data_IF_951777933965
#
_entry.id   IF_951777933965
#
_cell.length_a   1.000
_cell.length_b   1.000
_cell.length_c   1.000
_cell.angle_alpha   90.00
_cell.angle_beta   90.00
_cell.angle_gamma   90.00
#
_symmetry.space_group_name_H-M   'P 1'
#
loop_
_entity.id
_entity.type
_entity.pdbx_description
1 polymer ?
#
# COMPACT_ATOMS: atom_id res chain seq x y z
N UNK A 1 6.11 6.19 -12.79
CA UNK A 1 5.98 7.36 -13.53
C UNK A 1 7.04 8.88 -13.11
N UNK A 2 6.73 8.85 -11.79
CA UNK A 2 7.52 10.00 -11.48
C UNK A 2 9.08 10.02 -11.43
N UNK A 3 9.56 9.25 -10.89
CA UNK A 3 10.97 8.63 -11.33
C UNK A 3 11.69 8.29 -12.59
N UNK A 4 11.21 7.87 -13.96
CA UNK A 4 10.96 7.70 -14.99
C UNK A 4 10.77 9.19 -16.10
N UNK A 5 10.11 10.11 -15.64
CA UNK A 5 10.42 11.69 -15.86
C UNK A 5 11.64 11.97 -15.65
N UNK A 6 11.21 11.98 -14.01
CA UNK A 6 12.76 13.26 -13.96
C UNK A 6 13.98 12.38 -14.16
N UNK A 7 14.21 11.25 -14.18
CA UNK A 7 15.75 10.78 -15.15
C UNK A 7 15.68 10.62 -16.54
N UNK A 8 14.60 10.82 -17.22
CA UNK A 8 14.16 10.80 -18.85
C UNK A 8 14.33 12.58 -19.47
N UNK A 9 13.69 13.64 -18.23
CA UNK A 9 13.43 14.66 -18.93
C UNK A 9 14.63 15.19 -18.08
N UNK A 10 14.79 15.66 -16.99
CA UNK A 10 15.09 16.71 -15.62
C UNK A 10 17.03 16.53 -15.82
N UNK A 11 17.15 15.17 -15.65
CA UNK A 11 19.05 15.67 -16.22
C UNK A 11 19.30 15.76 -17.87
N UNK A 12 18.62 15.79 -18.95
CA UNK A 12 19.17 16.66 -20.04
C UNK A 12 18.56 17.79 -19.61
N UNK A 13 17.57 18.21 -19.05
CA UNK A 13 17.39 19.79 -18.87
C UNK A 13 18.19 20.33 -17.81
N UNK A 14 18.95 19.81 -17.13
CA UNK A 14 20.19 20.18 -16.09
C UNK A 14 21.41 20.56 -17.17
N UNK A 15 21.75 19.21 -17.72
CA UNK A 15 23.02 19.53 -18.84
C UNK A 15 22.81 20.61 -19.86
N UNK A 16 21.51 20.67 -20.19
CA UNK A 16 21.10 21.89 -21.51
C UNK A 16 21.31 23.10 -20.77
N UNK A 17 20.87 23.29 -19.65
CA UNK A 17 20.90 24.60 -18.67
C UNK A 17 22.17 25.14 -18.36
N UNK A 18 22.57 24.12 -17.96
CA UNK A 18 24.50 23.92 -17.48
C UNK A 18 25.24 24.80 -18.25
N UNK A 19 24.84 24.13 -19.57
CA UNK A 19 25.81 23.74 -20.85
C UNK A 19 25.33 25.59 -21.42
N UNK A 20 24.66 26.07 -21.46
CA UNK A 20 23.71 27.19 -21.96
C UNK A 20 23.98 28.32 -20.74
N UNK A 21 24.25 28.44 -19.83
CA UNK A 21 24.41 29.23 -18.69
C UNK A 21 25.79 29.60 -18.37
N UNK A 22 27.00 28.45 -18.73
CA UNK A 22 28.40 28.14 -18.63
C UNK A 22 28.64 29.19 -20.02
N UNK A 23 27.78 28.56 -21.42
CA UNK A 23 28.13 29.40 -22.69
C UNK A 23 28.16 30.80 -23.15
N UNK A 24 26.55 30.98 -22.05
CA UNK A 24 26.49 32.27 -22.28
C UNK A 24 27.52 33.06 -21.16
N UNK A 25 27.50 32.86 -20.31
CA UNK A 25 28.89 33.62 -19.31
C UNK A 25 29.75 33.66 -20.02
N UNK A 26 30.42 32.67 -20.98
CA UNK A 26 31.58 32.94 -21.54
C UNK A 26 31.92 34.16 -22.72
N UNK A 27 30.64 33.79 -23.40
CA UNK A 27 30.34 35.02 -24.22
C UNK A 27 30.43 36.51 -23.75
N UNK A 28 29.71 35.90 -22.76
CA UNK A 28 29.26 37.42 -22.28
C UNK A 28 30.46 37.98 -21.75
N UNK A 29 31.50 37.83 -21.09
CA UNK A 29 32.97 37.68 -21.02
C UNK A 29 33.59 38.39 -22.10
N UNK A 30 34.05 37.82 -22.97
CA UNK A 30 34.72 37.77 -24.22
C UNK A 30 33.88 39.07 -25.09
N UNK A 31 32.40 39.56 -24.97
CA UNK A 31 32.08 40.34 -25.30
C UNK A 31 32.44 41.90 -24.95
N UNK A 32 31.89 41.73 -23.66
CA UNK A 32 32.19 42.72 -22.67
C UNK A 32 32.62 42.82 -21.20
N UNK A 33 33.88 42.70 -20.61
CA UNK A 33 33.54 41.99 -18.87
C UNK A 33 33.18 42.93 -18.20
N UNK A 34 32.62 44.68 -18.46
CA UNK A 34 32.29 45.50 -18.29
C UNK A 34 30.60 45.65 -17.74
N UNK A 35 29.90 44.95 -18.90
CA UNK A 35 28.88 44.66 -18.69
C UNK A 35 28.56 43.65 -17.85
N UNK A 36 29.50 42.68 -17.63
CA UNK A 36 28.92 41.56 -16.94
C UNK A 36 29.06 42.09 -15.29
N UNK A 37 29.48 42.90 -14.95
CA UNK A 37 29.24 43.86 -13.81
C UNK A 37 28.05 43.91 -13.34
N UNK A 38 26.91 44.17 -14.10
CA UNK A 38 25.15 44.36 -14.25
C UNK A 38 25.05 43.16 -13.04
N UNK A 39 24.87 42.00 -13.99
CA UNK A 39 24.78 40.50 -13.37
C UNK A 39 25.63 40.19 -11.63
N UNK A 40 26.75 41.02 -11.55
CA UNK A 40 27.15 40.63 -10.03
C UNK A 40 26.23 41.48 -9.26
N UNK A 41 25.54 42.31 -9.84
CA UNK A 41 24.94 42.51 -8.67
C UNK A 41 23.03 42.00 -8.74
N UNK A 42 22.75 41.92 -9.95
CA UNK A 42 21.44 41.57 -10.46
C UNK A 42 21.21 40.19 -10.02
N UNK A 43 21.93 39.24 -10.00
CA UNK A 43 22.01 38.21 -10.37
C UNK A 43 21.59 37.68 -8.10
N UNK A 44 22.71 38.23 -7.12
CA UNK A 44 22.61 38.37 -6.05
C UNK A 44 21.03 38.79 -5.41
N UNK A 45 20.82 39.87 -6.20
CA UNK A 45 19.17 40.33 -6.03
C UNK A 45 18.29 39.55 -5.94
N UNK A 46 18.00 38.49 -7.53
CA UNK A 46 17.20 37.97 -7.38
C UNK A 46 17.43 36.56 -6.71
N UNK A 47 18.53 36.33 -6.69
CA UNK A 47 18.54 35.14 -5.74
C UNK A 47 17.89 34.91 -4.01
N UNK A 48 18.21 36.52 -3.76
CA UNK A 48 18.06 36.83 -2.52
C UNK A 48 16.30 36.80 -2.48
N UNK A 49 16.01 37.63 -3.49
CA UNK A 49 13.99 37.98 -3.26
C UNK A 49 13.74 36.72 -3.37
N UNK A 50 13.93 35.81 -4.49
CA UNK A 50 13.48 34.16 -5.05
C UNK A 50 13.56 33.67 -3.19
N UNK A 51 14.91 33.43 -2.79
CA UNK A 51 14.89 32.71 -1.19
C UNK A 51 13.33 33.40 -0.18
N UNK A 52 13.35 34.62 -0.05
CA UNK A 52 12.94 35.65 0.80
C UNK A 52 11.32 35.52 0.14
N UNK A 53 10.79 35.24 -0.55
CA UNK A 53 9.22 34.57 -1.81
C UNK A 53 9.43 32.96 -0.90
N UNK A 54 10.49 32.16 -1.83
CA UNK A 54 10.00 30.92 -1.06
C UNK A 54 9.92 30.71 0.46
N UNK A 55 10.36 31.28 1.31
CA UNK A 55 10.61 31.12 2.69
C UNK A 55 8.98 31.59 2.82
N UNK A 56 8.30 32.86 2.21
CA UNK A 56 7.05 33.19 2.67
C UNK A 56 5.79 31.85 2.14
N UNK A 57 6.39 31.95 1.15
CA UNK A 57 5.48 31.10 0.18
C UNK A 57 4.98 29.50 0.94
N UNK A 58 6.09 29.00 0.84
CA UNK A 58 6.38 27.23 1.50
C UNK A 58 5.06 27.21 2.93
N UNK A 59 5.50 27.66 3.61
CA UNK A 59 4.01 27.46 4.35
C UNK A 59 2.48 27.30 4.56
N UNK A 60 2.59 28.46 3.09
CA UNK A 60 0.97 29.09 3.07
C UNK A 60 0.39 27.45 1.72
N UNK A 61 1.72 26.51 1.28
CA UNK A 61 1.67 25.74 0.28
C UNK A 61 1.56 24.79 1.09
N UNK A 62 1.86 24.68 2.22
CA UNK A 62 1.53 23.59 3.61
C UNK A 62 0.40 23.62 3.99
N UNK A 63 -0.03 24.99 4.39
CA UNK A 63 -1.23 24.91 4.87
C UNK A 63 -2.60 24.42 4.09
N UNK A 64 -2.40 25.09 2.63
CA UNK A 64 -3.09 24.21 1.35
C UNK A 64 -3.29 23.20 2.00
N UNK A 65 -2.24 22.26 1.52
CA UNK A 65 -2.28 21.34 1.55
C UNK A 65 -2.72 20.14 2.92
N UNK A 66 -2.69 20.80 3.83
CA UNK A 66 -3.55 20.20 5.19
C UNK A 66 -4.95 20.44 5.49
N UNK A 67 -5.50 21.60 4.81
CA UNK A 67 -6.69 22.05 4.75
C UNK A 67 -7.74 21.73 3.81
N UNK A 68 -6.74 21.23 2.79
CA UNK A 68 -7.95 20.46 1.79
C UNK A 68 -7.53 18.55 2.25
N UNK A 69 -6.56 17.88 2.75
CA UNK A 69 -6.67 16.83 3.04
C UNK A 69 -7.58 16.58 4.16
N UNK A 70 -8.04 17.71 5.18
CA UNK A 70 -9.25 18.00 6.09
C UNK A 70 -10.58 17.80 5.29
N UNK A 71 -10.43 18.86 4.46
CA UNK A 71 -11.40 18.53 3.73
C UNK A 71 -12.29 17.49 3.07
N UNK A 72 -11.09 16.89 2.22
CA UNK A 72 -11.33 14.86 1.63
C UNK A 72 -11.39 14.28 2.58
N UNK A 73 -10.88 14.42 3.35
CA UNK A 73 -11.20 13.29 4.81
C UNK A 73 -12.58 13.29 5.30
N UNK A 74 -12.85 14.93 5.50
CA UNK A 74 -13.98 14.88 6.00
C UNK A 74 -15.12 14.35 5.22
N UNK A 75 -15.16 14.68 4.10
CA UNK A 75 -16.33 14.38 2.62
C UNK A 75 -16.02 12.77 2.51
N UNK A 76 -15.10 12.21 2.57
CA UNK A 76 -15.13 11.03 2.39
C UNK A 76 -16.24 9.85 3.89
N UNK A 77 -15.55 10.86 5.24
CA UNK A 77 -16.59 10.60 6.31
C UNK A 77 -18.07 10.66 5.97
N UNK A 78 -18.01 11.66 5.44
CA UNK A 78 -19.67 12.02 5.24
C UNK A 78 -20.57 11.29 4.42
N UNK A 79 -19.71 10.67 3.30
CA UNK A 79 -20.43 9.81 2.18
C UNK A 79 -20.09 9.05 2.86
N UNK A 80 -18.92 7.94 3.21
CA UNK A 80 -19.49 6.94 3.75
C UNK A 80 -20.24 6.41 5.08
N UNK A 81 -20.55 7.70 5.55
CA UNK A 81 -21.68 7.58 6.40
C UNK A 81 -23.00 8.40 6.19
N UNK A 82 -23.34 8.41 5.06
CA UNK A 82 -24.48 9.18 4.88
C UNK A 82 -25.73 8.38 4.84
N UNK A 83 -25.88 6.86 4.87
CA UNK A 83 -26.94 6.41 5.68
C UNK A 83 -27.18 6.85 7.22
N UNK A 84 -26.48 6.57 7.66
CA UNK A 84 -26.54 7.12 9.34
C UNK A 84 -27.00 8.77 9.66
N UNK A 85 -25.91 10.15 8.66
CA UNK A 85 -26.67 10.76 8.82
C UNK A 85 -28.59 11.77 8.82
N UNK A 86 -28.88 10.65 7.63
CA UNK A 86 -30.10 10.68 6.71
C UNK A 86 -31.13 9.83 8.14
N UNK A 87 -30.14 8.58 8.99
CA UNK A 87 -31.21 8.24 9.78
C UNK A 87 -31.50 9.25 10.92
N UNK A 88 -30.49 9.88 11.26
CA UNK A 88 -30.10 10.90 12.49
C UNK A 88 -31.16 12.43 11.80
N UNK A 89 -31.12 12.37 10.74
CA UNK A 89 -31.62 13.93 10.41
C UNK A 89 -30.22 15.24 10.86
N UNK A 90 -29.38 14.76 10.42
CA UNK A 90 -28.04 15.60 10.65
C UNK A 90 -27.52 16.19 9.26
N UNK A 91 -28.38 16.27 8.11
CA UNK A 91 -27.94 16.96 6.67
C UNK A 91 -27.32 18.49 7.02
N UNK A 92 -28.57 19.02 7.67
CA UNK A 92 -27.83 20.58 8.27
C UNK A 92 -26.85 20.95 9.24
N UNK A 93 -26.77 20.02 9.86
CA UNK A 93 -25.64 20.17 10.82
C UNK A 93 -24.24 19.75 9.73
N UNK A 94 -24.04 18.49 9.03
CA UNK A 94 -23.20 18.10 8.02
C UNK A 94 -22.99 19.34 7.15
N UNK A 95 -23.44 20.08 6.77
CA UNK A 95 -23.57 20.82 5.24
C UNK A 95 -22.48 22.01 6.39
N UNK A 96 -22.83 22.35 7.49
CA UNK A 96 -23.00 23.79 7.82
C UNK A 96 -21.14 23.43 8.73
N UNK A 97 -21.15 22.03 8.77
CA UNK A 97 -19.50 22.16 8.76
C UNK A 97 -18.84 21.35 7.73
N UNK A 98 -19.32 21.03 6.42
CA UNK A 98 -18.70 20.98 5.59
C UNK A 98 -18.63 22.69 5.13
N UNK A 99 -19.31 23.61 5.18
CA UNK A 99 -19.05 24.90 4.74
C UNK A 99 -18.00 25.58 5.21
N UNK A 100 -18.06 25.30 6.83
CA UNK A 100 -16.82 25.84 7.62
C UNK A 100 -15.20 25.04 7.25
N UNK A 101 -15.47 23.89 7.40
CA UNK A 101 -14.18 23.28 6.16
C UNK A 101 -13.65 23.68 4.65
N UNK A 102 -14.53 23.95 4.37
CA UNK A 102 -14.21 24.30 2.77
C UNK A 102 -14.00 26.01 2.56
N UNK A 103 -14.40 26.56 3.61
CA UNK A 103 -14.00 28.04 3.63
C UNK A 103 -12.80 28.26 4.05
N UNK A 104 -12.21 27.48 4.87
CA UNK A 104 -10.88 27.65 5.64
C UNK A 104 -9.73 26.83 4.33
N UNK A 105 -10.28 25.97 3.72
CA UNK A 105 -9.32 25.30 2.16
C UNK A 105 -9.55 26.63 0.82
N UNK A 106 -10.36 27.02 0.94
CA UNK A 106 -10.72 28.20 0.29
C UNK A 106 -9.59 29.58 0.10
N UNK A 107 -9.85 29.72 1.62
CA UNK A 107 -8.66 30.50 2.15
C UNK A 107 -7.33 30.42 2.25
N UNK A 108 -6.83 29.81 2.80
CA UNK A 108 -5.59 28.57 2.57
C UNK A 108 -5.37 28.44 0.64
N UNK A 109 -6.22 28.20 -0.24
CA UNK A 109 -5.98 28.00 -1.66
C UNK A 109 -5.67 29.50 -1.82
N UNK A 110 -6.37 30.22 -1.65
CA UNK A 110 -6.11 31.50 -1.83
C UNK A 110 -5.02 32.35 -1.85
N UNK A 111 -4.76 32.16 -0.65
CA UNK A 111 -3.64 32.97 -0.19
C UNK A 111 -1.93 32.21 -0.49
N UNK A 112 -2.41 30.94 -0.55
CA UNK A 112 -1.41 30.13 -1.29
C UNK A 112 -0.88 30.51 -3.07
N UNK A 113 -2.06 30.43 -3.60
CA UNK A 113 -2.14 30.79 -5.51
C UNK A 113 -1.61 32.55 -5.33
N UNK A 114 -1.78 33.15 -4.47
CA UNK A 114 -1.78 34.59 -4.60
C UNK A 114 -0.25 35.06 -4.58
N UNK A 115 0.21 34.44 -3.12
CA UNK A 115 1.81 34.57 -3.15
C UNK A 115 2.65 34.11 -3.56
N UNK A 116 2.19 32.84 -4.03
CA UNK A 116 2.72 31.98 -4.81
C UNK A 116 3.19 32.83 -6.49
N UNK A 117 1.66 32.90 -6.86
CA UNK A 117 1.77 33.37 -8.36
C UNK A 117 2.31 34.74 -8.49
N UNK A 118 2.97 35.19 -7.30
CA UNK A 118 3.39 36.75 -7.57
C UNK A 118 5.11 36.42 -7.55
N UNK A 119 5.57 35.16 -7.61
CA UNK A 119 7.06 34.78 -7.68
C UNK A 119 7.85 35.19 -8.90
N UNK A 120 6.83 34.38 -9.88
CA UNK A 120 7.08 34.45 -11.34
C UNK A 120 7.85 35.77 -11.95
N UNK A 121 6.00 36.89 -11.78
CA UNK A 121 6.31 37.97 -12.39
C UNK A 121 7.44 39.02 -11.48
N UNK A 122 7.58 38.82 -10.20
CA UNK A 122 8.59 39.81 -9.88
C UNK A 122 9.72 39.44 -9.65
N UNK A 123 10.01 37.54 -10.16
CA UNK A 123 11.25 36.86 -10.46
C UNK A 123 11.99 38.11 -12.28
N UNK A 124 10.71 37.68 -13.16
CA UNK A 124 10.53 38.74 -14.07
C UNK A 124 10.96 39.76 -14.39
N UNK A 125 10.28 40.89 -13.39
CA UNK A 125 10.57 41.91 -12.92
C UNK A 125 12.13 42.74 -13.04
N UNK A 126 12.51 41.64 -11.99
CA UNK A 126 14.20 41.82 -12.11
C UNK A 126 14.93 41.91 -13.07
N UNK A 127 14.71 40.11 -13.78
CA UNK A 127 15.18 40.08 -14.80
C UNK A 127 15.24 40.99 -15.99
N UNK A 128 13.89 41.83 -16.25
CA UNK A 128 13.61 43.14 -17.29
C UNK A 128 14.68 43.84 -16.82
N UNK A 129 14.99 44.40 -15.20
CA UNK A 129 15.32 45.62 -15.02
C UNK A 129 17.12 45.43 -15.22
N UNK A 130 17.21 44.26 -14.94
CA UNK A 130 18.89 43.72 -15.28
C UNK A 130 19.12 44.00 -17.02
N UNK A 131 18.13 43.61 -17.86
CA UNK A 131 18.23 43.68 -19.01
C UNK A 131 17.94 45.25 -19.39
N UNK A 132 17.27 46.12 -18.61
CA UNK A 132 17.39 47.35 -18.98
C UNK A 132 18.81 48.25 -18.55
N UNK A 133 19.45 48.12 -17.68
CA UNK A 133 20.95 48.09 -17.02
C UNK A 133 21.80 47.90 -18.12
N UNK A 134 21.78 46.51 -18.66
CA UNK A 134 22.31 46.06 -19.62
C UNK A 134 22.66 46.91 -20.72
N UNK A 135 21.49 47.28 -21.36
CA UNK A 135 21.21 48.38 -22.52
C UNK A 135 21.19 49.41 -22.33
N UNK A 136 21.22 50.39 -21.23
CA UNK A 136 21.58 51.62 -21.34
C UNK A 136 22.74 51.55 -20.86
N UNK A 137 23.76 51.07 -20.13
CA UNK A 137 25.23 50.90 -19.84
C UNK A 137 25.92 50.76 -21.58
N UNK A 138 25.39 49.40 -22.13
CA UNK A 138 25.85 48.86 -23.19
C UNK A 138 25.73 50.35 -24.54
N UNK A 139 24.41 51.24 -23.91
CA UNK A 139 24.77 52.10 -25.23
C UNK A 139 25.85 53.27 -24.87
N UNK A 140 25.99 53.67 -23.40
CA UNK A 140 27.17 54.41 -23.23
C UNK A 140 27.97 54.14 -23.50
N UNK A 141 28.63 52.77 -23.38
CA UNK A 141 30.13 52.54 -24.15
C UNK A 141 29.89 52.64 -25.27
N UNK A 142 29.02 51.89 -26.00
CA UNK A 142 28.99 52.43 -27.63
C UNK A 142 29.07 53.63 -28.08
N UNK A 143 28.38 55.03 -27.65
CA UNK A 143 28.80 55.84 -27.70
C UNK A 143 30.36 56.72 -27.02
N UNK A 144 30.82 56.12 -26.37
CA UNK A 144 32.49 56.12 -26.00
C UNK A 144 33.27 55.44 -27.03
N UNK A 145 32.45 54.43 -28.72
CA UNK A 145 33.38 54.05 -28.81
C UNK A 145 34.12 52.68 -28.42
N UNK A 146 33.57 52.13 -27.37
CA UNK A 146 34.41 50.55 -26.72
C UNK A 146 33.49 49.87 -26.91
N UNK A 147 31.94 49.98 -27.68
CA UNK A 147 31.82 48.87 -27.98
C UNK A 147 31.00 48.66 -29.28
N UNK A 148 31.20 47.84 -30.28
CA UNK A 148 29.90 48.12 -31.35
C UNK A 148 28.55 47.81 -31.04
N UNK A 149 27.37 48.15 -31.99
CA UNK A 149 25.96 47.21 -32.09
C UNK A 149 25.61 46.54 -32.04
N UNK A 150 26.83 45.40 -33.18
CA UNK A 150 26.59 43.87 -33.00
C UNK A 150 26.91 43.31 -32.16
N UNK A 151 27.88 43.75 -31.60
CA UNK A 151 28.83 43.29 -29.83
C UNK A 151 27.71 43.92 -28.89
N UNK A 152 26.68 44.81 -28.71
CA UNK A 152 25.55 45.23 -27.87
C UNK A 152 24.79 44.27 -28.01
N UNK A 153 24.18 44.11 -29.01
CA UNK A 153 22.75 42.87 -29.67
C UNK A 153 23.21 41.48 -29.12
N UNK A 154 24.71 41.49 -29.50
CA UNK A 154 24.60 39.75 -29.22
C UNK A 154 24.90 39.77 -27.75
N UNK A 155 24.99 40.71 -26.71
CA UNK A 155 25.55 40.82 -24.95
C UNK A 155 23.82 40.98 -24.68
N UNK A 156 22.99 41.33 -25.15
CA UNK A 156 21.41 41.48 -25.21
C UNK A 156 20.85 39.81 -25.07
N UNK A 157 21.26 39.52 -26.13
CA UNK A 157 20.88 38.35 -26.32
C UNK A 157 21.12 37.21 -25.49
N UNK A 158 22.33 37.01 -25.01
CA UNK A 158 23.08 35.99 -24.64
C UNK A 158 22.60 36.30 -22.56
N UNK A 159 22.45 37.52 -22.16
CA UNK A 159 21.62 38.01 -21.03
C UNK A 159 20.65 37.71 -21.05
N UNK A 160 19.46 37.42 -22.21
CA UNK A 160 18.77 36.70 -22.12
C UNK A 160 18.60 35.06 -21.93
N UNK A 161 19.74 34.61 -22.98
CA UNK A 161 19.83 33.46 -22.60
C UNK A 161 20.23 32.99 -21.03
N UNK A 162 21.01 33.42 -20.49
CA UNK A 162 21.61 33.35 -18.81
C UNK A 162 21.16 33.00 -17.95
N UNK A 163 19.78 34.07 -17.94
CA UNK A 163 18.90 34.45 -16.77
C UNK A 163 17.45 33.58 -17.08
N UNK A 164 17.02 32.55 -18.06
CA UNK A 164 16.07 31.62 -17.83
C UNK A 164 16.29 30.55 -17.68
N UNK A 165 17.53 29.81 -17.65
CA UNK A 165 17.91 28.43 -16.98
C UNK A 165 17.86 28.56 -15.34
N UNK A 166 18.40 29.53 -14.95
CA UNK A 166 18.78 29.93 -13.38
C UNK A 166 17.48 29.74 -13.15
N UNK A 167 16.17 30.03 -13.08
CA UNK A 167 15.08 30.20 -12.64
C UNK A 167 14.65 27.96 -12.56
N UNK A 168 14.74 27.56 -14.07
CA UNK A 168 14.75 26.24 -13.93
C UNK A 168 15.11 25.41 -12.80
N UNK A 169 16.01 25.70 -13.09
CA UNK A 169 17.15 24.59 -11.96
C UNK A 169 16.76 24.68 -10.96
N UNK A 170 16.08 25.18 -10.26
CA UNK A 170 15.66 25.56 -8.95
C UNK A 170 14.29 24.60 -9.03
N UNK A 171 13.41 24.69 -9.86
CA UNK A 171 12.39 23.70 -10.29
C UNK A 171 13.20 22.44 -10.30
N UNK A 172 14.24 22.00 -11.35
CA UNK A 172 14.78 20.51 -11.41
C UNK A 172 14.70 20.25 -10.38
N UNK A 173 15.42 21.15 -9.20
CA UNK A 173 16.00 20.30 -7.99
C UNK A 173 14.66 19.80 -7.33
N UNK A 174 13.70 20.26 -7.41
CA UNK A 174 12.11 20.28 -6.48
C UNK A 174 11.99 18.64 -7.15
N UNK A 175 11.95 18.81 -7.75
CA UNK A 175 11.63 17.67 -9.07
C UNK A 175 12.18 15.99 -8.76
N UNK A 176 13.75 16.38 -9.04
CA UNK A 176 14.58 15.34 -8.53
C UNK A 176 14.10 15.10 -6.91
N UNK A 177 14.40 16.21 -6.04
CA UNK A 177 13.80 15.71 -4.52
C UNK A 177 12.64 14.62 -4.37
N UNK A 178 11.37 15.30 -5.44
CA UNK A 178 10.59 14.44 -5.64
C UNK A 178 10.48 12.99 -5.56
N UNK A 179 11.48 12.89 -7.36
CA UNK A 179 11.65 11.69 -7.78
C UNK A 179 12.17 10.73 -6.37
N UNK A 180 13.20 11.32 -5.65
CA UNK A 180 13.91 10.59 -5.32
C UNK A 180 13.40 10.24 -3.88
N UNK A 181 12.39 10.66 -3.28
CA UNK A 181 11.41 10.36 -2.34
C UNK A 181 10.75 9.40 -2.63
N UNK A 182 10.18 9.34 -4.16
CA UNK A 182 9.23 8.01 -4.49
C UNK A 182 9.97 6.78 -4.90
N UNK A 183 11.33 7.24 -5.73
CA UNK A 183 12.21 6.01 -5.37
C UNK A 183 12.40 5.30 -4.04
N UNK A 184 12.84 5.97 -3.00
CA UNK A 184 13.07 5.11 -1.54
C UNK A 184 11.64 4.68 -1.34
N UNK A 185 10.59 5.23 -1.81
CA UNK A 185 9.56 4.77 -1.58
C UNK A 185 9.12 3.40 -1.77
N UNK A 186 9.78 2.74 -3.27
CA UNK A 186 9.67 1.61 -4.26
C UNK A 186 11.16 0.60 -3.48
N UNK A 187 12.20 1.17 -3.70
CA UNK A 187 13.27 0.70 -2.96
C UNK A 187 13.18 -0.11 -1.44
N UNK A 188 12.26 0.67 -0.80
CA UNK A 188 12.41 0.47 0.54
C UNK A 188 11.05 -0.86 0.54
N UNK A 189 10.22 -1.09 -0.45
CA UNK A 189 9.20 -1.95 -0.33
C UNK A 189 10.46 -3.53 -1.31
N UNK A 190 11.13 -2.97 -2.56
CA UNK A 190 12.23 -3.61 -2.92
C UNK A 190 13.13 -4.86 -2.05
N UNK A 191 13.84 -3.56 -0.77
CA UNK A 191 14.58 -3.78 0.04
C UNK A 191 14.18 -4.66 1.24
N UNK A 192 12.88 -4.89 1.59
CA UNK A 192 12.23 -5.84 2.61
C UNK A 192 12.76 -7.01 2.72
N UNK A 193 12.83 -7.72 3.80
CA UNK A 193 13.67 -8.42 3.66
C UNK A 193 13.03 -9.83 3.59
N UNK A 194 13.01 -10.30 2.65
CA UNK A 194 12.08 -12.06 2.28
C UNK A 194 12.32 -12.35 3.34
N UNK A 195 11.03 -13.76 3.21
CA UNK A 195 10.21 -14.80 4.21
C UNK A 195 12.40 -15.58 4.78
N UNK A 196 12.27 -15.90 5.63
CA UNK A 196 13.68 -16.50 6.38
C UNK A 196 13.73 -18.17 5.26
N UNK A 197 14.81 -18.01 4.38
CA UNK A 197 15.20 -19.84 3.86
C UNK A 197 14.89 -20.50 4.74
N UNK A 198 13.97 -21.81 4.01
CA UNK A 198 13.57 -23.26 5.02
C UNK A 198 15.50 -23.56 5.12
N UNK A 199 15.37 -24.24 6.20
CA UNK A 199 16.60 -25.10 6.75
C UNK A 199 17.32 -25.81 5.48
N UNK A 200 18.66 -25.96 5.70
CA UNK A 200 19.86 -26.80 4.41
C UNK A 200 18.95 -28.24 4.76
N UNK A 201 18.61 -28.67 6.21
CA UNK A 201 18.18 -30.12 6.27
C UNK A 201 17.17 -30.23 6.20
N UNK A 202 16.39 -29.04 5.83
CA UNK A 202 14.54 -29.33 5.90
C UNK A 202 13.83 -30.31 4.89
N UNK A 203 13.03 -31.25 4.97
CA UNK A 203 12.68 -32.30 4.73
C UNK A 203 11.06 -31.92 4.04
N UNK A 204 10.88 -32.68 2.52
CA UNK A 204 9.55 -32.19 2.19
C UNK A 204 8.49 -33.45 2.75
N UNK A 205 7.47 -33.32 3.20
CA UNK A 205 6.76 -34.30 3.57
C UNK A 205 5.73 -35.03 2.16
N UNK A 206 6.06 -36.61 2.21
CA UNK A 206 5.33 -37.13 1.44
C UNK A 206 3.92 -37.07 1.62
N UNK A 207 3.76 -37.52 2.80
CA UNK A 207 2.31 -38.32 3.49
C UNK A 207 2.58 -37.45 4.78
N UNK A 208 1.57 -36.94 4.99
CA UNK A 208 1.06 -36.21 6.77
C UNK A 208 -0.25 -36.97 6.52
N UNK A 209 -0.06 -37.16 8.62
CA UNK A 209 -1.28 -37.94 9.00
C UNK A 209 -1.74 -37.07 9.96
N UNK A 210 -0.89 -35.97 10.63
CA UNK A 210 -1.60 -34.75 11.32
C UNK A 210 -2.13 -34.66 12.33
N UNK A 211 -0.83 -35.64 13.00
CA UNK A 211 -0.73 -35.03 14.56
C UNK A 211 0.25 -33.78 14.90
N UNK A 212 -0.18 -32.91 15.57
CA UNK A 212 0.55 -31.95 16.31
C UNK A 212 0.21 -31.87 17.29
N UNK A 213 1.45 -31.04 18.04
CA UNK A 213 1.74 -31.22 19.33
C UNK A 213 2.38 -29.43 19.29
N UNK A 214 2.25 -28.79 20.36
CA UNK A 214 3.39 -27.51 20.84
C UNK A 214 3.59 -27.93 22.01
N UNK A 215 4.90 -27.54 22.17
CA UNK A 215 5.53 -28.16 23.34
C UNK A 215 6.19 -26.34 24.21
N UNK A 216 6.12 -26.07 25.17
CA UNK A 216 6.44 -24.79 26.06
C UNK A 216 6.58 -23.18 24.77
N UNK A 217 5.69 -23.52 23.89
CA UNK A 217 5.84 -22.33 22.86
C UNK A 217 5.74 -21.21 23.25
N UNK A 218 6.75 -20.16 23.11
CA UNK A 218 6.75 -18.41 23.49
C UNK A 218 6.63 -17.60 22.42
N UNK A 219 6.38 -16.96 22.22
CA UNK A 219 6.11 -15.68 20.94
C UNK A 219 5.59 -14.26 21.14
N UNK A 220 6.50 -13.43 20.76
CA UNK A 220 5.82 -12.11 20.07
C UNK A 220 6.25 -11.65 19.04
N UNK A 221 5.31 -10.71 17.89
CA UNK A 221 5.66 -10.09 17.11
C UNK A 221 6.81 -8.96 16.87
N UNK A 222 7.04 -8.25 18.19
CA UNK A 222 7.95 -7.29 18.92
C UNK A 222 8.72 -7.56 20.31
N UNK A 223 10.25 -7.40 20.08
CA UNK A 223 10.80 -7.80 20.98
C UNK A 223 10.83 -6.95 22.24
N UNK A 224 10.73 -7.80 23.05
CA UNK A 224 9.88 -7.25 24.68
C UNK A 224 8.68 -7.72 24.74
N UNK A 225 7.73 -7.75 24.17
CA UNK A 225 6.55 -7.98 23.63
C UNK A 225 6.00 -9.45 23.75
N UNK A 226 5.98 -9.91 23.89
CA UNK A 226 5.45 -11.64 24.37
C UNK A 226 3.99 -11.28 24.41
N UNK A 227 3.09 -12.36 22.94
CA UNK A 227 1.80 -12.37 23.13
C UNK A 227 1.35 -13.67 23.41
N UNK A 228 2.41 -14.99 23.24
CA UNK A 228 2.40 -16.71 23.84
C UNK A 228 3.11 -16.22 24.80
N UNK A 229 3.29 -16.78 26.02
CA UNK A 229 3.79 -16.56 27.01
C UNK A 229 4.79 -18.37 27.24
N UNK A 230 3.68 -19.64 27.62
CA UNK A 230 4.19 -21.11 27.52
C UNK A 230 2.59 -21.97 27.44
N UNK A 231 2.74 -21.62 26.02
CA UNK A 231 1.78 -22.77 25.03
C UNK A 231 2.41 -24.30 25.22
N UNK A 232 0.90 -24.83 25.67
CA UNK A 232 1.47 -26.35 25.30
C UNK A 232 0.20 -27.67 24.79
N UNK A 233 0.11 -28.18 23.97
CA UNK A 233 -1.15 -28.75 23.66
C UNK A 233 -0.71 -30.09 22.66
N UNK A 234 -1.80 -30.84 22.63
CA UNK A 234 -1.73 -32.27 21.95
C UNK A 234 -3.12 -31.71 21.01
N UNK A 235 -2.96 -31.98 19.69
CA UNK A 235 -3.96 -32.21 18.43
C UNK A 235 -3.65 -33.55 17.90
N UNK A 236 -4.29 -34.84 18.29
CA UNK A 236 -3.90 -35.87 17.75
C UNK A 236 -4.89 -35.98 16.42
N UNK A 237 -4.12 -36.61 15.55
CA UNK A 237 -4.93 -37.28 14.06
C UNK A 237 -6.71 -37.09 13.99
N UNK A 238 -6.77 -36.41 13.09
CA UNK A 238 -8.55 -36.05 13.16
C UNK A 238 -9.40 -36.18 13.97
N UNK A 239 -8.73 -34.99 15.06
CA UNK A 239 -9.15 -34.44 16.08
C UNK A 239 -10.28 -32.83 15.64
N UNK A 240 -11.08 -32.65 15.95
CA UNK A 240 -11.32 -31.03 16.09
C UNK A 240 -11.33 -30.58 17.25
N UNK A 241 -10.22 -30.04 17.42
CA UNK A 241 -9.79 -28.91 18.28
C UNK A 241 -10.67 -27.16 17.96
N UNK A 242 -11.02 -26.85 19.10
CA UNK A 242 -11.87 -25.50 19.10
C UNK A 242 -11.13 -24.80 20.02
N UNK A 243 -10.89 -23.38 19.44
CA UNK A 243 -10.09 -22.53 20.10
C UNK A 243 -10.63 -21.06 20.23
N UNK A 244 -10.75 -21.12 21.57
CA UNK A 244 -11.86 -20.01 22.25
C UNK A 244 -11.16 -19.16 22.84
N UNK A 245 -11.47 -17.89 23.25
CA UNK A 245 -11.26 -17.22 24.19
C UNK A 245 -11.32 -15.36 23.41
N UNK A 246 -10.76 -14.33 24.78
CA UNK A 246 -11.10 -12.98 24.12
C UNK A 246 -10.76 -12.32 22.74
N UNK A 247 -11.30 -11.62 22.12
CA UNK A 247 -10.36 -10.83 20.90
C UNK A 247 -8.57 -10.10 21.97
N UNK A 248 -8.08 -10.59 21.15
CA UNK A 248 -6.40 -10.09 21.85
C UNK A 248 -5.98 -11.25 22.47
N UNK A 249 -6.46 -12.56 22.94
CA UNK A 249 -6.40 -13.59 23.90
C UNK A 249 -4.92 -14.20 22.77
N UNK A 250 -4.76 -13.59 21.58
CA UNK A 250 -3.87 -14.80 21.01
C UNK A 250 -4.42 -16.06 19.93
N UNK A 251 -5.23 -15.69 19.67
CA UNK A 251 -6.25 -17.21 18.76
C UNK A 251 -4.98 -17.23 17.24
N UNK A 252 -5.38 -15.66 16.92
CA UNK A 252 -5.17 -15.70 15.30
C UNK A 252 -3.12 -15.91 15.20
N UNK A 253 -2.51 -15.64 16.14
CA UNK A 253 -1.00 -15.86 16.44
C UNK A 253 -0.56 -17.24 16.75
N UNK A 254 -1.61 -18.24 17.37
CA UNK A 254 -1.42 -19.75 17.32
C UNK A 254 -1.92 -20.33 15.69
N UNK A 255 -2.60 -19.55 15.04
CA UNK A 255 -2.74 -19.90 13.64
C UNK A 255 -1.45 -19.70 12.92
N UNK A 256 -1.29 -18.47 13.17
CA UNK A 256 0.04 -18.01 12.56
C UNK A 256 1.74 -18.91 12.84
N UNK A 257 1.70 -19.40 13.78
CA UNK A 257 3.02 -20.24 14.47
C UNK A 257 2.37 -21.68 13.54
N UNK A 258 1.11 -22.54 13.77
CA UNK A 258 1.14 -23.51 13.04
C UNK A 258 0.99 -23.45 11.11
N UNK A 259 1.01 -22.17 10.69
CA UNK A 259 1.24 -22.23 9.48
C UNK A 259 2.73 -21.61 8.82
N UNK A 260 3.44 -21.36 10.22
CA UNK A 260 4.98 -21.26 10.05
C UNK A 260 5.00 -19.79 9.12
N UNK A 261 4.40 -18.87 9.37
CA UNK A 261 4.52 -17.28 9.22
C UNK A 261 5.37 -16.56 9.99
N UNK A 262 5.25 -17.72 11.14
CA UNK A 262 6.47 -16.53 11.98
C UNK A 262 7.19 -18.03 12.91
N UNK A 263 8.46 -18.05 13.14
CA UNK A 263 8.79 -19.15 14.17
C UNK A 263 8.73 -18.77 15.53
N UNK A 264 8.64 -19.73 16.49
CA UNK A 264 8.46 -19.59 17.89
C UNK A 264 9.57 -18.70 18.57
N UNK A 265 9.59 -17.96 19.56
CA UNK A 265 10.92 -17.49 20.49
C UNK A 265 11.47 -18.63 21.12
N UNK A 266 10.98 -19.86 21.44
CA UNK A 266 11.37 -20.67 22.27
C UNK A 266 10.14 -22.16 21.97
N UNK A 267 10.49 -22.87 22.86
CA UNK A 267 9.57 -24.08 22.72
C UNK A 267 9.44 -24.87 21.05
N UNK A 268 8.70 -25.96 21.16
CA UNK A 268 8.60 -26.95 19.68
C UNK A 268 7.46 -27.07 18.82
N UNK A 269 6.98 -26.93 18.08
CA UNK A 269 5.85 -27.30 16.98
C UNK A 269 6.36 -28.63 16.15
N UNK A 270 5.35 -29.45 16.31
CA UNK A 270 5.85 -31.03 15.56
C UNK A 270 4.49 -31.10 14.97
N UNK A 271 4.63 -31.59 13.86
CA UNK A 271 4.32 -32.62 12.82
C UNK A 271 4.20 -34.02 12.28
N UNK A 272 3.19 -34.73 13.28
CA UNK A 272 3.69 -36.46 12.78
C UNK A 272 5.20 -36.56 13.68
N UNK A 273 5.28 -35.66 14.94
CA UNK A 273 7.10 -35.99 15.62
C UNK A 273 8.20 -35.17 15.16
N UNK A 274 7.81 -34.56 13.80
CA UNK A 274 8.98 -33.73 13.22
C UNK A 274 8.66 -31.96 13.63
N UNK A 275 9.72 -31.73 14.22
CA UNK A 275 9.83 -30.30 14.67
C UNK A 275 9.17 -29.51 13.07
N UNK A 276 8.32 -28.65 13.51
CA UNK A 276 7.86 -27.93 11.88
C UNK A 276 9.20 -26.68 11.12
N UNK A 277 9.97 -27.01 11.80
CA UNK A 277 11.37 -25.85 11.47
C UNK A 277 12.41 -26.49 10.50
N UNK A 278 12.38 -28.11 10.69
CA UNK A 278 12.91 -29.08 10.14
C UNK A 278 11.99 -29.66 8.87
N UNK A 279 10.87 -28.76 8.57
CA UNK A 279 10.16 -29.26 7.60
C UNK A 279 9.86 -27.84 6.33
N UNK A 280 9.84 -28.27 5.06
CA UNK A 280 10.46 -27.14 4.29
C UNK A 280 8.77 -26.42 4.37
N UNK A 281 8.33 -25.02 4.55
CA UNK A 281 7.47 -24.45 4.84
C UNK A 281 6.35 -24.80 3.49
N UNK A 282 7.24 -25.09 2.44
CA UNK A 282 6.09 -25.24 0.79
C UNK A 282 5.26 -26.51 1.88
N UNK A 283 6.00 -27.80 1.68
CA UNK A 283 5.52 -28.57 2.23
C UNK A 283 4.58 -28.65 3.54
N UNK A 284 4.91 -27.78 4.64
CA UNK A 284 4.03 -27.74 5.84
C UNK A 284 2.70 -27.27 5.47
N UNK A 285 2.68 -25.69 4.57
CA UNK A 285 1.36 -25.02 4.15
C UNK A 285 0.83 -25.85 2.94
N UNK A 286 0.93 -26.72 2.26
CA UNK A 286 0.36 -27.67 1.26
C UNK A 286 -0.51 -28.90 1.98
N UNK A 287 -0.15 -28.56 3.55
CA UNK A 287 -0.77 -29.91 4.27
C UNK A 287 -1.79 -29.24 5.64
N UNK A 288 -1.93 -27.95 4.82
CA UNK A 288 -3.10 -27.27 5.41
C UNK A 288 -4.01 -26.66 4.49
N UNK A 289 -5.70 -26.87 4.72
CA UNK A 289 -6.40 -25.95 3.58
C UNK A 289 -6.68 -24.97 4.71
N UNK A 290 -7.36 -23.97 4.68
CA UNK A 290 -7.51 -22.37 5.26
C UNK A 290 -8.56 -21.96 5.27
N UNK A 291 -9.88 -21.91 5.83
CA UNK A 291 -10.77 -20.74 5.43
C UNK A 291 -11.24 -20.12 6.75
N UNK A 292 -11.04 -18.26 5.81
CA UNK A 292 -10.44 -17.31 6.97
C UNK A 292 -12.07 -17.07 7.75
N UNK A 293 -11.96 -15.89 7.87
CA UNK A 293 -13.46 -15.25 8.19
C UNK A 293 -13.49 -14.02 7.34
N UNK A 294 -12.41 -13.30 6.83
CA UNK A 294 -12.67 -12.78 5.47
C UNK A 294 -12.56 -13.33 4.18
N UNK A 295 -13.15 -13.47 4.14
CA UNK A 295 -13.12 -14.72 2.54
C UNK A 295 -12.93 -13.47 1.06
N UNK A 296 -11.47 -14.23 0.95
CA UNK A 296 -10.96 -13.48 -0.60
C UNK A 296 -10.95 -14.06 -1.33
N UNK A 297 -11.32 -13.37 -2.69
CA UNK A 297 -11.46 -14.13 -3.84
C UNK A 297 -10.82 -12.80 -5.21
N UNK A 298 -10.21 -13.28 -5.79
CA UNK A 298 -9.16 -12.53 -6.51
C UNK A 298 -9.79 -12.37 -8.14
N UNK A 299 -10.08 -11.20 -8.51
CA UNK A 299 -10.22 -10.62 -9.49
C UNK A 299 -10.09 -11.71 -10.81
N UNK A 300 -10.90 -12.18 -11.51
CA UNK A 300 -10.81 -13.13 -12.31
C UNK A 300 -12.13 -14.24 -13.06
N UNK A 301 -11.91 -15.73 -13.06
CA UNK A 301 -12.87 -16.36 -13.32
C UNK A 301 -13.54 -17.31 -11.67
N UNK A 302 -14.56 -18.09 -11.81
CA UNK A 302 -15.34 -18.56 -10.77
C UNK A 302 -14.03 -20.04 -10.71
N UNK A 303 -13.27 -20.47 -11.89
CA UNK A 303 -12.87 -21.30 -11.85
C UNK A 303 -11.39 -21.38 -11.38
N UNK A 304 -11.01 -20.27 -11.83
CA UNK A 304 -9.25 -19.86 -11.34
C UNK A 304 -9.73 -19.41 -10.31
N UNK A 305 -10.50 -19.08 -9.15
CA UNK A 305 -10.82 -18.50 -8.11
C UNK A 305 -10.66 -20.20 -7.42
N UNK A 306 -11.69 -21.12 -7.46
CA UNK A 306 -11.74 -22.63 -6.96
C UNK A 306 -10.12 -23.13 -7.32
N UNK A 307 -9.68 -23.41 -8.53
CA UNK A 307 -8.63 -23.88 -8.89
C UNK A 307 -7.22 -23.45 -8.01
N UNK A 308 -7.36 -22.18 -7.41
CA UNK A 308 -5.84 -21.82 -6.76
C UNK A 308 -5.45 -22.28 -5.78
N UNK A 309 -5.85 -23.33 -4.90
CA UNK A 309 -5.07 -24.07 -4.17
C UNK A 309 -4.80 -25.47 -4.93
N UNK A 310 -4.96 -25.61 -6.45
CA UNK A 310 -4.43 -26.93 -7.20
C UNK A 310 -4.27 -26.80 -8.35
N UNK A 311 -2.48 -26.42 -8.97
CA UNK A 311 -2.65 -26.05 -10.29
C UNK A 311 -2.59 -26.42 -11.43
N UNK A 312 -3.07 -27.94 -10.75
CA UNK A 312 -3.32 -29.22 -12.15
C UNK A 312 -4.90 -29.17 -11.89
N UNK A 313 -5.70 -28.79 -11.96
CA UNK A 313 -7.11 -29.13 -11.22
C UNK A 313 -7.78 -29.08 -12.57
N UNK A 314 -8.40 -30.12 -12.83
CA UNK A 314 -9.58 -30.26 -13.79
C UNK A 314 -10.66 -29.45 -13.68
N UNK A 315 -11.45 -29.52 -14.68
CA UNK A 315 -13.24 -28.63 -14.48
C UNK A 315 -14.06 -29.85 -13.76
N UNK A 316 -13.89 -31.21 -13.73
CA UNK A 316 -14.18 -32.02 -13.27
C UNK A 316 -13.92 -32.02 -11.87
N UNK A 317 -12.64 -31.71 -11.38
CA UNK A 317 -12.42 -31.61 -10.06
C UNK A 317 -12.99 -30.77 -9.20
N UNK A 318 -12.42 -29.76 -9.69
CA UNK A 318 -13.46 -28.09 -9.32
C UNK A 318 -14.90 -28.41 -9.07
N UNK A 319 -15.50 -28.89 -9.94
CA UNK A 319 -17.16 -29.48 -9.87
C UNK A 319 -17.36 -30.61 -8.95
N UNK A 320 -16.14 -31.20 -8.83
CA UNK A 320 -16.68 -32.46 -7.42
C UNK A 320 -16.36 -31.47 -6.07
N UNK A 321 -15.80 -30.83 -5.94
CA UNK A 321 -15.54 -29.63 -4.58
C UNK A 321 -16.43 -28.71 -4.63
N UNK A 322 -17.10 -28.15 -5.65
CA UNK A 322 -18.08 -27.60 -6.18
C UNK A 322 -19.55 -27.88 -5.53
N UNK A 323 -19.50 -29.38 -5.79
CA UNK A 323 -20.64 -30.17 -5.44
C UNK A 323 -20.78 -30.20 -4.43
N UNK A 324 -19.23 -30.76 -3.14
CA UNK A 324 -19.07 -31.02 -1.95
C UNK A 324 -19.58 -29.67 -1.14
N UNK A 325 -19.42 -28.75 -1.33
CA UNK A 325 -19.61 -27.34 -0.81
C UNK A 325 -20.94 -26.79 -1.27
N UNK A 326 -21.64 -27.50 -1.68
CA UNK A 326 -22.79 -27.29 -2.20
C UNK A 326 -23.57 -25.87 -2.99
N UNK A 327 -22.35 -25.36 -3.83
CA UNK A 327 -22.31 -24.04 -4.53
C UNK A 327 -22.29 -24.41 -6.19
N UNK A 328 -22.10 -25.51 -6.61
CA UNK A 328 -22.41 -25.78 -7.65
C UNK A 328 -23.68 -25.17 -8.47
N UNK A 329 -25.04 -26.02 -7.99
CA UNK A 329 -25.97 -25.28 -8.42
C UNK A 329 -25.96 -23.79 -8.67
N UNK A 330 -25.61 -23.46 -7.85
CA UNK A 330 -25.19 -21.57 -8.04
C UNK A 330 -24.63 -21.21 -8.68
N UNK A 331 -23.48 -21.83 -9.10
CA UNK A 331 -22.60 -21.46 -10.12
C UNK A 331 -23.32 -21.55 -11.64
N UNK A 332 -23.54 -23.30 -11.73
CA UNK A 332 -24.59 -23.54 -13.32
C UNK A 332 -25.74 -22.41 -13.60
N UNK A 333 -26.04 -21.91 -12.74
CA UNK A 333 -26.99 -20.99 -12.60
C UNK A 333 -26.95 -19.49 -12.97
N UNK A 334 -25.41 -19.45 -13.28
CA UNK A 334 -25.16 -18.52 -13.64
C UNK A 334 -24.73 -18.51 -15.33
N UNK A 335 -24.89 -16.99 -16.04
CA UNK A 335 -24.96 -16.80 -17.38
C UNK A 335 -23.43 -18.00 -18.21
N UNK A 336 -22.57 -17.69 -17.31
CA UNK A 336 -21.25 -18.23 -17.91
C UNK A 336 -21.14 -19.73 -16.93
N UNK A 337 -21.54 -20.04 -15.81
CA UNK A 337 -21.42 -20.87 -15.37
C UNK A 337 -19.90 -20.84 -14.70
N UNK A 338 -18.99 -21.54 -14.98
CA UNK A 338 -17.48 -21.23 -14.13
C UNK A 338 -16.81 -20.44 -14.46
N UNK A 339 -16.82 -19.93 -15.90
CA UNK A 339 -16.02 -18.86 -16.44
C UNK A 339 -16.95 -17.50 -16.10
N UNK A 340 -17.56 -17.51 -15.08
CA UNK A 340 -18.52 -16.04 -14.82
C UNK A 340 -17.24 -15.80 -14.35
N UNK A 341 -17.23 -14.26 -14.45
CA UNK A 341 -15.72 -13.14 -13.96
C UNK A 341 -16.26 -12.50 -12.80
N UNK A 342 -15.47 -12.51 -11.37
CA UNK A 342 -15.72 -12.30 -10.24
C UNK A 342 -14.85 -10.51 -10.54
N UNK A 343 -15.72 -9.94 -9.87
CA UNK A 343 -14.94 -8.86 -9.42
C UNK A 343 -14.26 -8.48 -8.35
N UNK A 344 -13.04 -7.44 -8.65
CA UNK A 344 -12.46 -7.38 -7.28
C UNK A 344 -12.62 -7.81 -6.02
N UNK A 345 -12.36 -8.67 -5.18
CA UNK A 345 -12.66 -9.21 -4.04
C UNK A 345 -14.34 -9.60 -3.79
N UNK A 346 -14.75 -10.38 -5.35
CA UNK A 346 -16.14 -10.80 -5.69
C UNK A 346 -17.57 -9.81 -4.86
N UNK A 347 -17.13 -8.54 -5.51
CA UNK A 347 -18.22 -7.24 -5.02
C UNK A 347 -19.59 -7.73 -5.65
N UNK A 348 -19.45 -8.58 -6.67
CA UNK A 348 -20.80 -8.90 -7.48
C UNK A 348 -21.56 -10.54 -6.66
N UNK A 349 -21.21 -10.66 -5.76
CA UNK A 349 -21.52 -12.45 -5.13
C UNK A 349 -22.14 -12.01 -3.99
N UNK A 350 -22.92 -12.15 -2.92
CA UNK A 350 -23.04 -12.16 -1.70
C UNK A 350 -22.07 -12.80 -0.71
N UNK A 351 -21.98 -12.71 0.49
CA UNK A 351 -21.31 -13.19 1.11
C UNK A 351 -20.90 -14.50 1.36
N UNK A 352 -22.14 -14.92 2.03
CA UNK A 352 -22.28 -16.38 1.74
C UNK A 352 -22.20 -17.51 0.57
N UNK A 353 -21.99 -17.17 -0.34
CA UNK A 353 -21.37 -17.36 -1.83
C UNK A 353 -19.84 -16.83 -1.90
N UNK A 354 -19.82 -16.41 -1.60
CA UNK A 354 -18.06 -15.97 -1.35
C UNK A 354 -17.42 -16.83 -0.42
N UNK A 355 -18.36 -17.21 0.59
CA UNK A 355 -17.66 -18.28 1.75
C UNK A 355 -17.35 -19.64 1.21
N UNK A 356 -19.14 -19.70 0.43
CA UNK A 356 -18.94 -21.50 0.07
C UNK A 356 -17.84 -21.57 -1.05
N UNK A 357 -17.17 -20.42 -1.74
CA UNK A 357 -16.35 -20.68 -2.86
C UNK A 357 -15.34 -21.02 -2.30
N UNK A 358 -15.13 -20.40 -0.89
CA UNK A 358 -13.60 -20.51 -0.10
C UNK A 358 -13.62 -21.80 0.33
N UNK A 359 -14.37 -22.69 1.18
CA UNK A 359 -15.20 -23.63 1.41
C UNK A 359 -14.96 -24.84 0.05
N UNK A 360 -15.11 -24.73 -1.08
CA UNK A 360 -14.83 -25.17 -2.35
C UNK A 360 -13.88 -25.33 -2.83
N UNK A 361 -12.83 -24.37 -2.67
CA UNK A 361 -11.20 -24.15 -2.89
C UNK A 361 -10.56 -25.22 -1.33
N UNK A 362 -10.91 -24.87 -0.57
CA UNK A 362 -9.89 -25.60 0.55
C UNK A 362 -10.65 -27.61 0.74
N UNK A 363 -11.36 -27.93 -0.51
CA UNK A 363 -12.39 -29.02 -0.36
C UNK A 363 -11.38 -29.74 -1.63
N UNK A 364 -10.88 -28.74 -2.32
CA UNK A 364 -10.13 -29.30 -3.86
C UNK A 364 -9.03 -29.37 -3.30
N UNK A 365 -8.12 -28.32 -2.39
CA UNK A 365 -6.71 -28.88 -1.79
C UNK A 365 -6.61 -30.48 -1.38
N UNK A 366 -7.49 -30.58 -0.97
CA UNK A 366 -7.56 -32.07 0.05
C UNK A 366 -6.60 -31.96 1.25
N UNK A 367 -6.20 -31.03 1.90
CA UNK A 367 -5.30 -31.14 2.63
C UNK A 367 -5.92 -32.40 4.11
N UNK A 368 -4.86 -32.68 4.65
CA UNK A 368 -5.38 -32.99 5.64
C UNK A 368 -5.36 -32.60 6.87
N UNK A 369 -5.05 -31.25 7.10
CA UNK A 369 -5.27 -30.18 8.40
C UNK A 369 -6.33 -29.57 7.83
N UNK A 370 -6.53 -28.99 8.89
CA UNK A 370 -7.47 -27.31 8.33
C UNK A 370 -7.81 -26.88 9.18
N UNK A 371 -7.49 -25.62 8.98
CA UNK A 371 -7.77 -24.58 9.97
C UNK A 371 -9.20 -23.36 9.21
N UNK A 372 -10.11 -23.18 10.48
CA UNK A 372 -11.12 -22.55 9.99
C UNK A 372 -11.44 -21.18 11.36
N UNK A 373 -11.54 -20.40 10.40
CA UNK A 373 -11.76 -19.19 11.30
C UNK A 373 -13.49 -18.76 10.88
N UNK A 374 -14.34 -19.09 12.15
CA UNK A 374 -15.48 -19.22 12.31
C UNK A 374 -16.23 -18.45 12.25
N UNK A 375 -16.60 -17.15 11.90
CA UNK A 375 -17.28 -15.83 11.43
C UNK A 375 -17.89 -16.06 10.14
N UNK A 376 -19.17 -16.58 10.58
CA UNK A 376 -20.97 -16.23 9.46
C UNK A 376 -21.17 -15.31 10.23
N UNK A 377 -21.32 -13.61 10.10
CA UNK A 377 -21.98 -12.38 10.20
C UNK A 377 -22.27 -12.23 8.75
N UNK A 378 -23.92 -11.64 8.98
CA UNK A 378 -24.76 -11.01 8.18
C UNK A 378 -24.87 -12.09 6.43
N UNK A 379 -25.07 -13.37 6.80
CA UNK A 379 -25.16 -14.20 5.99
C UNK A 379 -27.12 -15.08 6.44
N UNK A 380 -28.06 -15.24 5.33
CA UNK A 380 -29.44 -15.13 5.86
C UNK A 380 -29.13 -16.62 6.18
N UNK A 381 -30.20 -17.59 6.89
CA UNK A 381 -30.43 -19.00 7.73
C UNK A 381 -30.15 -20.05 6.67
N UNK A 382 -30.87 -20.13 5.49
CA UNK A 382 -30.95 -20.76 4.44
C UNK A 382 -29.52 -20.99 3.54
N UNK A 383 -28.15 -20.01 3.82
CA UNK A 383 -27.28 -20.04 3.25
C UNK A 383 -26.22 -20.75 4.40
N UNK A 384 -26.79 -20.08 5.76
CA UNK A 384 -25.92 -20.42 6.81
C UNK A 384 -25.90 -22.29 7.13
N UNK A 385 -27.25 -22.95 6.69
CA UNK A 385 -27.32 -24.00 7.22
C UNK A 385 -27.05 -24.82 5.54
N UNK A 386 -26.70 -24.23 4.42
CA UNK A 386 -25.55 -24.53 3.44
C UNK A 386 -24.26 -24.40 3.86
N UNK A 387 -23.69 -23.70 4.18
CA UNK A 387 -22.15 -23.23 4.96
C UNK A 387 -21.93 -24.55 6.26
N UNK A 388 -22.77 -24.31 6.76
CA UNK A 388 -22.40 -25.61 8.25
C UNK A 388 -22.16 -26.80 7.67
N UNK A 389 -23.22 -27.17 6.71
CA UNK A 389 -23.09 -28.39 6.19
C UNK A 389 -21.78 -28.86 5.51
N UNK A 390 -21.43 -27.69 4.19
CA UNK A 390 -20.13 -28.06 3.93
C UNK A 390 -19.23 -28.13 4.68
N UNK A 391 -19.03 -27.08 5.39
CA UNK A 391 -18.24 -27.27 6.66
C UNK A 391 -17.77 -28.68 7.46
N UNK A 392 -18.81 -29.42 7.80
CA UNK A 392 -19.03 -30.50 8.38
C UNK A 392 -18.65 -31.27 7.64
N UNK A 393 -19.01 -31.25 5.72
CA UNK A 393 -18.06 -32.13 5.12
C UNK A 393 -16.61 -31.51 5.17
N UNK A 394 -16.34 -31.04 4.62
CA UNK A 394 -14.99 -30.63 4.95
C UNK A 394 -13.89 -31.07 6.19
N UNK A 395 -14.55 -31.01 6.89
CA UNK A 395 -13.79 -31.37 8.42
C UNK A 395 -13.45 -32.79 8.46
N UNK A 396 -14.26 -33.76 7.66
CA UNK A 396 -14.41 -34.88 8.00
C UNK A 396 -13.02 -35.71 7.99
N UNK A 397 -12.40 -37.00 8.69
CA UNK A 397 -11.42 -37.22 8.75
C UNK A 397 -10.27 -36.45 8.58
N UNK A 398 -10.14 -35.43 9.07
CA UNK A 398 -9.00 -33.99 9.02
C UNK A 398 -8.97 -33.62 10.39
N UNK A 399 -7.61 -33.57 10.70
CA UNK A 399 -7.53 -32.65 12.14
C UNK A 399 -7.93 -30.78 11.65
N UNK A 400 -8.41 -31.14 13.02
CA UNK A 400 -9.41 -29.62 12.26
C UNK A 400 -8.73 -28.67 13.46
N UNK A 401 -8.26 -27.22 13.50
CA UNK A 401 -8.38 -26.25 14.44
C UNK A 401 -9.16 -25.50 13.69
N UNK A 402 -10.20 -25.06 14.91
CA UNK A 402 -11.51 -23.82 14.75
C UNK A 402 -11.46 -22.76 15.85
N UNK A 403 -11.00 -21.57 15.12
CA UNK A 403 -11.70 -20.61 16.10
C UNK A 403 -13.04 -20.35 15.92
N UNK A 404 -13.37 -20.97 17.38
CA UNK A 404 -14.58 -20.82 17.48
C UNK A 404 -15.71 -19.71 18.25
N UNK A 405 -16.64 -19.36 17.27
CA UNK A 405 -17.43 -18.29 17.99
C UNK A 405 -18.79 -18.79 18.33
N UNK A 406 -19.50 -19.97 17.67
CA UNK A 406 -20.48 -20.62 18.07
C UNK A 406 -20.07 -21.91 18.95
N UNK A 407 -21.60 -21.53 20.05
CA UNK A 407 -21.80 -23.02 20.87
C UNK A 407 -21.55 -24.39 20.31
N UNK A 408 -22.12 -24.63 19.30
CA UNK A 408 -22.51 -25.97 18.20
C UNK A 408 -21.04 -26.22 18.05
N UNK A 409 -19.98 -25.66 17.62
CA UNK A 409 -18.79 -25.59 17.21
C UNK A 409 -18.03 -26.54 18.42
N UNK A 410 -18.46 -25.26 19.51
CA UNK A 410 -17.30 -25.76 20.70
C UNK A 410 -18.14 -27.05 21.79
N UNK A 411 -19.48 -27.39 21.43
CA UNK A 411 -19.95 -28.72 21.70
C UNK A 411 -20.00 -29.57 21.00
N UNK A 412 -19.32 -29.31 19.69
CA UNK A 412 -18.71 -31.03 18.88
C UNK A 412 -16.99 -31.14 18.73
N UNK A 413 -16.15 -30.71 19.49
CA UNK A 413 -15.03 -30.51 19.23
C UNK A 413 -14.80 -31.68 20.42
N UNK A 414 -13.44 -32.37 19.71
CA UNK A 414 -12.91 -33.29 20.80
C UNK A 414 -11.90 -32.90 22.07
N UNK A 415 -11.53 -31.20 21.36
CA UNK A 415 -10.48 -30.22 22.42
C UNK A 415 -11.11 -29.32 22.06
N UNK A 416 -10.80 -28.50 23.80
CA UNK A 416 -11.22 -27.11 23.56
C UNK A 416 -9.74 -26.38 24.12
N UNK A 417 -9.23 -25.36 23.34
CA UNK A 417 -8.50 -24.59 24.13
C UNK A 417 -9.07 -23.27 24.22
N UNK A 418 -9.00 -23.47 25.72
CA UNK A 418 -9.32 -21.87 26.08
C UNK A 418 -8.06 -20.89 26.40
N UNK A 419 -8.13 -19.99 25.30
CA UNK A 419 -6.55 -18.91 25.07
C UNK A 419 -7.19 -17.83 25.93
N UNK A 420 -6.44 -17.32 27.05
CA UNK A 420 -6.27 -16.16 27.99
C UNK A 420 -5.14 -15.20 27.81
N UNK A 421 -4.49 -14.30 27.56
CA UNK A 421 -3.74 -13.25 27.32
C UNK A 421 -2.43 -14.59 27.32
N UNK A 422 -2.73 -15.02 26.58
CA UNK A 422 -1.55 -15.61 25.99
C UNK A 422 -0.92 -17.39 26.17
N UNK A 423 -2.03 -17.87 27.44
CA UNK A 423 -1.82 -19.18 27.91
C UNK A 423 -2.89 -19.46 27.49
N UNK A 424 -2.67 -21.07 27.62
CA UNK A 424 -3.79 -21.98 28.25
C UNK A 424 -4.65 -22.01 29.60
N UNK A 425 -5.76 -22.09 29.97
CA UNK A 425 -6.44 -21.63 31.30
C UNK A 425 -7.34 -22.97 30.95
#
# INVERSE_FOLDING_TARGET
DTVNASLSNDLLQIAASVITVVGSFIMMVVISPVLVLVFAITIPMSILFTRYMTKKVRPLFHMRSVRLGELNGFVEEIITGQKTTKAYHQEETMIARFDEKNNAAVDAYYNADYFGGMTGPSVNFINNLSLSFVSIFGAILFLFGHLTIGNLSSFVLYSRRFSGPINEVANIISELQSACAAAERVFRLIDEEAEPADAIDAVSLDKVEGDVAMEHVKFGYDPGKTIIHDLSFQAPRGSLTAIVGPTGAGKTTLINLLMRFYDPDSGAITLDGRDIQKITRKSLRLSYAMVLQDTWLFSGTIFENLAYGKKDAKLEDVQRAAKAARIHRYIMGLPKGYDTQLDENGMNISQGQKQLLTIARAMLLDAKMLILDEATSNVDTRTEIQIQAAMRELMKDKTCFVIAHRLSTIQNADRILVVRDGDIV
#
